data_IF_123256925373
#
_entry.id   IF_123256925373
#
_cell.length_a   1.000
_cell.length_b   1.000
_cell.length_c   1.000
_cell.angle_alpha   90.00
_cell.angle_beta   90.00
_cell.angle_gamma   90.00
#
_symmetry.space_group_name_H-M   'P 1'
#
loop_
_entity.id
_entity.type
_entity.pdbx_description
1 polymer ?
#
# COMPACT_ATOMS: atom_id res chain seq x y z
N UNK A 1 15.32 -9.42 4.32
CA UNK A 1 15.31 -8.92 3.36
C UNK A 1 14.62 -9.04 2.14
N UNK A 2 13.87 -8.49 1.53
CA UNK A 2 13.04 -8.89 -0.07
C UNK A 2 14.88 -8.39 -1.11
N UNK A 3 15.86 -9.12 -1.51
CA UNK A 3 17.08 -8.43 -1.99
C UNK A 3 17.02 -9.08 -3.45
N UNK A 4 15.87 -9.22 -3.86
CA UNK A 4 15.88 -9.31 -5.75
C UNK A 4 15.57 -7.62 -5.89
N UNK A 5 16.48 -7.34 -7.40
CA UNK A 5 15.94 -6.43 -7.92
C UNK A 5 14.53 -6.68 -8.59
N UNK A 6 13.92 -5.58 -9.15
CA UNK A 6 12.90 -5.64 -9.73
C UNK A 6 12.81 -6.61 -11.18
N UNK A 7 11.80 -7.42 -11.42
CA UNK A 7 11.55 -8.28 -12.00
C UNK A 7 12.20 -7.98 -13.53
N UNK A 8 12.88 -8.49 -14.63
CA UNK A 8 13.76 -8.46 -15.94
C UNK A 8 12.38 -7.59 -16.30
N UNK A 9 11.12 -7.86 -16.66
CA UNK A 9 9.43 -7.22 -17.25
C UNK A 9 9.32 -5.85 -16.98
N UNK A 10 9.76 -5.36 -15.31
CA UNK A 10 9.59 -4.27 -14.64
C UNK A 10 10.47 -3.04 -14.93
N UNK A 11 10.17 -2.89 -16.52
CA UNK A 11 11.58 -1.48 -16.72
C UNK A 11 10.58 -0.25 -17.23
N UNK A 12 9.16 -0.04 -17.00
CA UNK A 12 8.81 1.14 -17.18
C UNK A 12 7.60 1.81 -16.09
N UNK A 13 7.19 2.99 -16.30
CA UNK A 13 5.91 3.40 -15.19
C UNK A 13 4.99 2.40 -15.45
N UNK A 14 4.40 2.43 -16.75
CA UNK A 14 3.24 1.52 -16.93
C UNK A 14 3.22 0.15 -16.65
N UNK A 15 4.21 -0.46 -16.80
CA UNK A 15 4.46 -2.23 -16.62
C UNK A 15 4.30 -2.08 -14.80
N UNK A 16 4.54 -0.74 -14.08
CA UNK A 16 4.37 -1.20 -12.56
C UNK A 16 3.28 -0.47 -12.28
N UNK A 17 2.50 0.28 -12.64
CA UNK A 17 1.08 0.60 -12.92
C UNK A 17 0.07 -0.62 -12.83
N UNK A 18 0.51 -1.28 -14.08
CA UNK A 18 -0.16 -2.41 -14.41
C UNK A 18 -0.16 -3.65 -13.62
N UNK A 19 1.03 -3.84 -12.68
CA UNK A 19 1.16 -4.94 -11.82
C UNK A 19 0.15 -4.42 -10.39
N UNK A 20 0.38 -3.13 -10.43
CA UNK A 20 -0.41 -2.71 -8.81
C UNK A 20 -1.94 -3.25 -9.29
N UNK A 21 -2.46 -2.58 -10.84
CA UNK A 21 -3.53 -3.00 -10.74
C UNK A 21 -4.15 -5.10 -10.77
N UNK A 22 -3.21 -5.81 -11.09
CA UNK A 22 -3.32 -7.27 -11.18
C UNK A 22 -3.10 -7.54 -9.65
N UNK A 23 -2.35 -6.79 -8.54
CA UNK A 23 -2.19 -6.81 -7.06
C UNK A 23 -3.76 -6.34 -6.41
N UNK A 24 -4.07 -5.50 -6.97
CA UNK A 24 -5.44 -4.84 -7.02
C UNK A 24 -6.78 -6.08 -7.13
N UNK A 25 -6.88 -6.29 -8.28
CA UNK A 25 -7.30 -7.47 -8.70
C UNK A 25 -7.59 -9.33 -7.55
N UNK A 26 -6.25 -9.15 -7.69
CA UNK A 26 -5.96 -10.58 -6.70
C UNK A 26 -6.80 -10.10 -5.32
N UNK A 27 -6.49 -9.14 -4.70
CA UNK A 27 -6.75 -8.47 -3.42
C UNK A 27 -8.51 -8.71 -3.23
N UNK A 28 -9.05 -7.95 -4.04
CA UNK A 28 -10.44 -7.85 -4.38
C UNK A 28 -11.08 -9.17 -4.44
N UNK A 29 -10.85 -10.23 -5.72
CA UNK A 29 -10.83 -11.39 -5.70
C UNK A 29 -10.83 -12.25 -4.64
N UNK A 30 -9.69 -12.43 -3.62
CA UNK A 30 -9.76 -12.68 -2.20
C UNK A 30 -10.53 -12.51 -1.12
N UNK A 31 -10.83 -11.20 -1.20
CA UNK A 31 -11.91 -10.55 -0.70
C UNK A 31 -13.52 -11.18 -0.43
N UNK A 32 -13.54 -10.97 -2.21
CA UNK A 32 -15.03 -11.33 -2.21
C UNK A 32 -15.05 -13.21 -1.93
N UNK A 33 -14.69 -13.74 -2.00
CA UNK A 33 -14.64 -15.10 -1.46
C UNK A 33 -13.94 -15.15 -0.11
N UNK A 34 -13.85 -14.47 0.59
CA UNK A 34 -13.54 -14.38 2.26
C UNK A 34 -15.22 -14.77 3.12
N UNK A 35 -14.98 -15.80 3.45
CA UNK A 35 -16.37 -16.01 4.25
C UNK A 35 -16.35 -15.34 5.61
N UNK A 36 -15.01 -14.89 6.54
CA UNK A 36 -14.83 -14.66 7.67
C UNK A 36 -14.60 -13.09 7.31
N UNK A 37 -15.71 -12.33 7.61
CA UNK A 37 -15.13 -10.92 7.41
C UNK A 37 -15.16 -10.03 8.78
N UNK A 38 -14.88 -11.00 9.75
CA UNK A 38 -14.63 -10.33 11.12
C UNK A 38 -12.43 -10.05 11.14
N UNK A 39 -12.23 -10.45 10.53
CA UNK A 39 -10.48 -9.97 10.23
C UNK A 39 -9.90 -10.67 11.43
N UNK A 40 -10.46 -11.66 12.29
CA UNK A 40 -9.85 -12.22 13.15
C UNK A 40 -9.00 -13.53 13.18
N UNK A 41 -8.47 -13.84 12.10
CA UNK A 41 -7.37 -14.99 11.39
C UNK A 41 -6.45 -14.86 11.86
N UNK A 42 -5.60 -15.78 12.05
CA UNK A 42 -4.12 -15.56 12.16
C UNK A 42 -3.27 -15.61 11.18
N UNK A 43 -2.69 -14.60 10.76
CA UNK A 43 -1.40 -14.76 9.38
C UNK A 43 -0.69 -14.58 9.99
N UNK A 44 0.47 -15.74 9.33
CA UNK A 44 1.94 -15.58 9.48
C UNK A 44 2.53 -14.53 8.85
N UNK A 45 3.09 -14.43 9.39
CA UNK A 45 4.33 -13.18 8.50
C UNK A 45 5.73 -12.94 9.14
N UNK A 46 6.55 -12.32 8.39
CA UNK A 46 7.76 -12.42 8.58
C UNK A 46 8.41 -12.21 10.06
N UNK A 47 7.31 -10.97 10.40
CA UNK A 47 7.48 -10.74 11.58
C UNK A 47 6.76 -10.98 13.19
N UNK A 48 6.34 -12.17 12.49
CA UNK A 48 5.34 -12.77 13.72
C UNK A 48 4.28 -13.12 13.32
N UNK A 49 3.58 -14.15 13.93
CA UNK A 49 1.78 -13.98 13.47
C UNK A 49 1.18 -12.85 14.10
N UNK A 50 -0.11 -12.58 12.62
CA UNK A 50 -0.74 -11.23 13.18
C UNK A 50 -2.07 -11.70 12.99
N UNK A 51 -3.10 -10.69 14.11
CA UNK A 51 -4.31 -10.54 13.30
C UNK A 51 -4.19 -10.40 11.74
N UNK A 52 -5.36 -10.80 11.13
CA UNK A 52 -5.41 -10.44 9.65
C UNK A 52 -6.30 -8.46 9.45
N UNK A 53 -6.79 -8.16 10.55
CA UNK A 53 -6.97 -7.00 11.11
C UNK A 53 -5.74 -6.21 11.10
N UNK A 54 -4.92 -6.34 11.60
CA UNK A 54 -3.71 -5.40 12.22
C UNK A 54 -2.68 -5.17 10.92
N UNK A 55 -2.70 -6.48 9.78
CA UNK A 55 -1.75 -6.82 9.00
C UNK A 55 -2.43 -5.65 7.76
N UNK A 56 -3.97 -5.84 7.60
CA UNK A 56 -5.02 -5.15 6.70
C UNK A 56 -4.70 -3.53 6.61
N UNK A 57 -4.39 -3.10 7.72
CA UNK A 57 -4.72 -1.81 8.38
C UNK A 57 -3.21 -1.29 8.63
N UNK A 58 -2.34 -2.15 8.67
CA UNK A 58 -0.69 -1.85 8.39
C UNK A 58 -0.34 -1.55 7.15
N UNK A 59 -1.01 -2.72 6.03
CA UNK A 59 -1.13 -2.44 4.72
C UNK A 59 -1.55 -1.05 4.40
N UNK A 60 -2.57 -0.43 4.68
CA UNK A 60 -3.65 0.50 4.07
C UNK A 60 -2.53 1.47 4.68
N UNK A 61 -2.53 1.92 6.06
CA UNK A 61 -1.11 3.07 6.38
C UNK A 61 -0.28 3.48 5.74
N UNK A 62 0.39 1.73 5.35
CA UNK A 62 1.87 1.83 4.60
C UNK A 62 1.92 2.52 3.51
N UNK A 63 0.41 2.03 2.49
CA UNK A 63 0.63 2.11 1.16
C UNK A 63 -0.10 3.56 1.21
N UNK A 64 -0.66 4.07 2.31
CA UNK A 64 -1.13 5.50 2.23
C UNK A 64 0.32 6.60 2.34
N UNK A 65 1.29 6.10 3.07
CA UNK A 65 2.34 7.12 3.26
C UNK A 65 2.98 6.86 2.20
N UNK A 66 3.70 5.98 1.30
CA UNK A 66 4.05 5.89 0.18
C UNK A 66 3.63 7.07 -0.92
N UNK A 67 1.99 6.91 -0.74
CA UNK A 67 1.30 8.49 -1.45
C UNK A 67 1.69 9.63 -1.30
N UNK A 68 2.00 9.91 -0.25
CA UNK A 68 2.44 11.24 0.47
C UNK A 68 3.79 11.40 0.10
N UNK A 69 4.55 10.08 0.07
CA UNK A 69 6.13 10.73 -0.44
C UNK A 69 6.25 10.50 -1.71
N UNK A 70 5.25 10.12 -2.59
CA UNK A 70 4.72 10.89 -3.71
C UNK A 70 4.41 11.96 -4.49
N UNK A 71 3.55 12.03 -3.66
CA UNK A 71 2.78 13.64 -3.89
C UNK A 71 4.36 14.32 -3.72
N UNK A 72 4.76 14.59 -2.53
CA UNK A 72 6.12 14.98 -1.88
C UNK A 72 6.98 15.36 -3.60
N UNK A 73 7.30 14.42 -4.07
CA UNK A 73 8.42 14.20 -5.34
C UNK A 73 7.97 14.77 -6.40
N UNK A 74 6.61 14.73 -6.66
CA UNK A 74 5.81 15.73 -7.64
C UNK A 74 5.58 17.00 -7.30
N UNK A 75 5.82 17.44 -6.19
CA UNK A 75 6.00 18.56 -5.83
C UNK A 75 7.05 19.59 -6.46
N UNK A 76 8.51 18.65 -5.56
CA UNK A 76 9.86 19.10 -5.58
C UNK A 76 9.79 19.03 -7.25
N UNK A 77 9.14 18.34 -8.01
CA UNK A 77 9.25 18.12 -9.86
C UNK A 77 8.59 19.19 -10.26
N UNK A 78 7.67 19.76 -9.49
CA UNK A 78 6.78 20.86 -10.21
C UNK A 78 5.80 20.17 -11.19
N UNK A 79 5.28 18.95 -10.98
CA UNK A 79 4.44 18.14 -11.44
C UNK A 79 2.45 17.92 -10.86
N UNK A 80 2.28 18.64 -11.24
CA UNK A 80 0.59 18.51 -10.25
C UNK A 80 0.10 16.95 -10.63
N UNK A 81 -0.10 16.55 -9.41
CA UNK A 81 -0.82 15.21 -9.17
C UNK A 81 -2.16 15.30 -10.02
N UNK A 82 -2.62 13.91 -10.97
CA UNK A 82 -3.58 13.89 -11.61
C UNK A 82 -4.80 13.95 -10.41
N UNK A 83 -4.75 13.57 -9.02
CA UNK A 83 -5.71 13.26 -8.46
C UNK A 83 -5.06 13.77 -6.56
N UNK A 84 -5.47 13.99 -5.89
CA UNK A 84 -5.04 13.97 -4.53
C UNK A 84 -5.69 13.33 -3.88
N UNK A 85 -5.03 13.15 -2.29
CA UNK A 85 -5.61 12.32 -1.06
C UNK A 85 -5.88 13.69 -0.14
N UNK A 86 -6.63 13.90 0.69
CA UNK A 86 -6.31 14.80 1.67
C UNK A 86 -6.78 13.85 3.16
N UNK A 87 -6.86 14.63 4.11
CA UNK A 87 -6.79 14.45 5.49
C UNK A 87 -7.85 13.03 5.63
N UNK A 88 -8.63 13.41 5.16
CA UNK A 88 -10.07 12.28 5.00
C UNK A 88 -9.74 10.64 4.63
N UNK A 89 -9.10 10.77 3.64
CA UNK A 89 -8.52 9.47 2.82
C UNK A 89 -7.75 8.73 3.62
N UNK A 90 -7.71 9.31 5.11
CA UNK A 90 -6.41 8.60 5.80
C UNK A 90 -7.24 8.75 7.35
N UNK A 91 -8.43 9.16 7.51
CA UNK A 91 -9.08 9.00 8.70
C UNK A 91 -9.45 7.70 10.02
N UNK A 92 -8.83 7.40 10.57
CA UNK A 92 -8.91 6.69 11.80
C UNK A 92 -7.76 5.77 11.21
N UNK A 93 -6.47 5.57 10.52
CA UNK A 93 -5.72 4.57 10.22
C UNK A 93 -4.11 5.97 11.17
N UNK A 94 -2.99 4.92 11.99
CA UNK A 94 -2.35 5.21 12.95
C UNK A 94 -0.72 5.73 11.98
N UNK A 95 -1.07 6.53 11.12
CA UNK A 95 -0.42 7.46 9.98
C UNK A 95 1.11 7.98 10.44
N UNK A 96 2.14 7.99 10.11
CA UNK A 96 3.27 8.83 10.56
C UNK A 96 2.82 10.13 10.70
N UNK A 97 3.39 11.33 11.45
CA UNK A 97 3.66 12.61 11.42
C UNK A 97 4.54 13.12 10.09
N UNK A 98 5.53 12.43 10.14
CA UNK A 98 6.23 12.56 9.05
C UNK A 98 6.06 12.24 7.74
N UNK A 99 6.26 13.20 6.63
CA UNK A 99 6.72 11.99 5.37
C UNK A 99 7.67 10.96 4.75
N UNK A 100 8.41 11.76 5.35
CA UNK A 100 9.92 10.68 5.66
C UNK A 100 10.41 10.71 7.08
N UNK A 101 10.51 9.42 7.33
CA UNK A 101 11.26 9.23 8.38
C UNK A 101 12.59 9.44 8.17
N UNK A 102 13.94 10.16 9.08
CA UNK A 102 14.85 10.56 8.75
C UNK A 102 16.35 9.00 9.01
#
# INVERSE_FOLDING_TARGET
>A
MLTGGPPPGMRTAAAVAAYGQQVLDRLSSWWDTEADRSARATVQTYYGPQSLHELMERTTWHCGQHVRQWFMLLDIAGIAPAATLDSAAFAGLPMPSSVWDG
#
